data_IF_695982377290
#
_entry.id   IF_695982377290
#
_cell.length_a   1.000
_cell.length_b   1.000
_cell.length_c   1.000
_cell.angle_alpha   90.00
_cell.angle_beta   90.00
_cell.angle_gamma   90.00
#
_symmetry.space_group_name_H-M   'P 1'
#
loop_
_entity.id
_entity.type
_entity.pdbx_description
1 polymer ?
#
# COMPACT_ATOMS: atom_id res chain seq x y z
N UNK A 1 4.13 8.84 9.72
CA UNK A 1 5.14 7.32 9.93
C UNK A 1 3.75 6.71 8.68
N UNK A 2 4.04 6.99 7.65
CA UNK A 2 3.14 6.35 6.84
C UNK A 2 3.84 5.66 5.69
N UNK A 3 3.43 4.58 6.05
CA UNK A 3 4.51 3.57 4.63
C UNK A 3 3.62 2.88 3.91
N UNK A 4 3.76 3.46 3.07
CA UNK A 4 3.10 2.39 1.46
C UNK A 4 4.19 1.51 0.88
N UNK A 5 3.29 0.08 0.63
CA UNK A 5 3.98 -0.61 0.29
C UNK A 5 3.74 -1.68 -1.10
N UNK A 6 3.76 -1.21 -2.26
CA UNK A 6 3.23 -2.20 -3.57
C UNK A 6 3.97 -3.44 -3.96
N UNK A 7 2.52 -4.08 -4.41
CA UNK A 7 3.27 -5.63 -4.77
C UNK A 7 2.06 -5.71 -6.04
N UNK A 8 3.05 -6.27 -7.00
CA UNK A 8 2.70 -6.82 -8.16
C UNK A 8 2.28 -7.68 -8.78
N UNK A 9 1.67 -8.83 -8.61
CA UNK A 9 1.43 -10.26 -8.82
C UNK A 9 1.10 -10.77 -10.32
N UNK A 10 2.38 -11.17 -10.95
CA UNK A 10 2.87 -11.22 -12.19
C UNK A 10 3.77 -12.31 -12.37
N UNK A 11 4.95 -12.00 -11.53
CA UNK A 11 6.53 -12.11 -11.51
C UNK A 11 6.71 -11.98 -10.04
N UNK A 12 6.19 -11.95 -8.82
CA UNK A 12 6.67 -11.95 -7.66
C UNK A 12 7.43 -10.52 -7.41
N UNK A 13 7.27 -9.87 -8.60
CA UNK A 13 8.07 -8.16 -7.81
C UNK A 13 7.46 -7.40 -7.21
N UNK A 14 8.60 -6.81 -6.25
CA UNK A 14 7.88 -6.09 -5.20
C UNK A 14 8.41 -4.86 -5.28
N UNK A 15 7.43 -3.97 -4.87
CA UNK A 15 8.07 -2.30 -5.10
C UNK A 15 8.14 -1.55 -4.30
N UNK A 16 9.00 -1.00 -3.22
CA UNK A 16 8.46 -0.10 -2.47
C UNK A 16 8.12 1.48 -2.81
N UNK A 17 7.51 1.90 -2.18
CA UNK A 17 6.99 3.44 -3.19
C UNK A 17 6.98 4.26 -2.00
N UNK A 18 7.23 5.05 -2.05
CA UNK A 18 7.16 6.55 -0.93
C UNK A 18 5.66 6.92 -1.10
N UNK A 19 5.19 6.98 -0.44
CA UNK A 19 3.89 8.13 0.12
C UNK A 19 3.91 9.20 0.07
N UNK A 20 4.01 9.63 -1.21
CA UNK A 20 4.21 11.46 -1.64
C UNK A 20 3.02 12.13 -0.95
N UNK A 21 1.70 11.41 -0.12
CA UNK A 21 0.99 11.78 0.67
C UNK A 21 1.15 12.45 2.06
N UNK A 22 2.44 11.60 2.77
CA UNK A 22 3.07 12.65 3.77
C UNK A 22 3.31 13.87 3.47
N UNK A 23 3.50 14.60 2.58
CA UNK A 23 3.80 15.93 2.40
C UNK A 23 2.60 16.95 2.41
N UNK A 24 1.64 16.13 2.35
CA UNK A 24 0.39 16.70 1.84
C UNK A 24 -0.92 16.81 3.34
N UNK A 25 -1.39 17.50 4.16
CA UNK A 25 -1.73 18.06 5.13
C UNK A 25 -3.24 17.63 5.12
N UNK A 26 -3.97 17.11 3.81
CA UNK A 26 -5.17 16.92 3.58
C UNK A 26 -5.17 16.27 2.36
N UNK A 27 -5.99 14.88 1.56
CA UNK A 27 -6.40 14.57 0.43
C UNK A 27 -5.07 13.51 0.23
N UNK A 28 -3.85 13.47 0.89
CA UNK A 28 -2.95 12.12 0.67
C UNK A 28 -3.15 10.43 0.40
N UNK A 29 -4.66 10.24 1.38
CA UNK A 29 -5.04 8.81 0.98
C UNK A 29 -5.57 8.75 -0.20
N UNK A 30 -6.58 9.58 -1.06
CA UNK A 30 -6.61 9.40 -2.29
C UNK A 30 -5.72 9.22 -3.43
N UNK A 31 -5.04 10.54 -3.47
CA UNK A 31 -3.57 10.44 -4.31
C UNK A 31 -2.78 9.31 -4.28
N UNK A 32 -2.45 8.20 -3.08
CA UNK A 32 -2.05 6.92 -2.88
C UNK A 32 -2.42 5.99 -3.54
N UNK A 33 -3.96 5.93 -3.28
CA UNK A 33 -4.52 5.07 -4.07
C UNK A 33 -4.36 5.46 -5.26
N UNK A 34 -5.06 6.54 -5.96
CA UNK A 34 -4.51 6.25 -7.56
C UNK A 34 -3.38 5.93 -7.73
N UNK A 35 -2.34 6.18 -7.05
CA UNK A 35 -1.13 6.06 -7.66
C UNK A 35 -1.04 4.65 -7.52
N UNK A 36 -1.89 3.73 -6.64
CA UNK A 36 -1.38 2.79 -6.51
C UNK A 36 -2.13 1.55 -7.53
N UNK A 37 -3.43 1.97 -7.62
CA UNK A 37 -4.24 2.26 -9.09
C UNK A 37 -3.39 1.73 -10.05
N UNK A 38 -2.97 3.27 -10.50
CA UNK A 38 -2.39 3.25 -11.89
C UNK A 38 -0.86 2.37 -12.34
N UNK A 39 -0.39 2.02 -11.25
CA UNK A 39 0.63 1.36 -11.11
C UNK A 39 0.71 0.01 -11.37
N UNK A 40 -0.77 -0.51 -11.63
CA UNK A 40 -1.34 -2.07 -11.41
C UNK A 40 -0.92 -3.18 -10.71
N UNK A 41 -1.18 -2.38 -9.43
CA UNK A 41 -0.91 -3.09 -7.78
C UNK A 41 -2.11 -4.21 -7.83
N UNK A 42 -1.79 -5.35 -7.34
CA UNK A 42 -2.94 -6.45 -6.69
C UNK A 42 -2.98 -6.21 -5.57
N UNK A 43 -2.13 -5.95 -4.70
CA UNK A 43 -1.96 -5.42 -3.45
C UNK A 43 -1.18 -4.70 -2.86
N UNK A 44 -1.72 -4.20 -1.82
CA UNK A 44 -1.35 -2.96 -0.99
C UNK A 44 -0.77 -3.71 0.43
N UNK A 45 0.22 -3.32 0.87
CA UNK A 45 0.98 -3.91 2.18
C UNK A 45 1.16 -2.08 3.37
N UNK A 46 0.03 -2.20 4.10
CA UNK A 46 0.51 -0.62 4.63
C UNK A 46 0.67 -0.89 6.26
N UNK A 47 1.08 0.24 6.72
CA UNK A 47 0.67 0.27 8.41
C UNK A 47 -0.99 0.54 8.86
N UNK A 48 -1.19 1.64 7.72
CA UNK A 48 -2.69 2.10 8.36
C UNK A 48 -3.11 3.06 7.20
N UNK A 49 -4.47 1.99 6.15
CA UNK A 49 -5.16 3.41 5.62
C UNK A 49 -6.45 3.64 6.08
N UNK A 50 -6.54 5.04 5.85
CA UNK A 50 -7.44 5.78 6.27
C UNK A 50 -9.10 5.59 5.25
N UNK A 51 -10.62 5.61 5.70
CA UNK A 51 -11.46 5.29 5.27
C UNK A 51 -11.67 5.84 3.76
N UNK A 52 -11.17 6.61 3.11
CA UNK A 52 -11.41 7.36 1.88
C UNK A 52 -10.38 6.78 0.94
N UNK A 53 -9.36 6.30 1.69
CA UNK A 53 -8.10 5.80 0.61
C UNK A 53 -8.41 3.90 0.58
N UNK A 54 -9.06 3.60 1.59
CA UNK A 54 -9.72 2.28 1.87
C UNK A 54 -10.94 2.11 0.43
N UNK A 55 -11.51 2.84 0.66
CA UNK A 55 -12.70 2.59 -0.57
C UNK A 55 -12.05 2.98 -2.04
N UNK A 56 -11.16 3.87 -1.81
CA UNK A 56 -10.84 4.21 -3.63
C UNK A 56 -9.78 3.04 -4.21
N UNK A 57 -9.40 2.37 -3.32
CA UNK A 57 -8.75 1.19 -3.19
C UNK A 57 -9.22 0.06 -3.79
N UNK A 58 -10.48 -0.66 -2.70
CA UNK A 58 -11.65 -1.68 -2.67
C UNK A 58 -12.35 -1.50 -4.11
N UNK A 59 -12.62 0.01 -4.60
CA UNK A 59 -12.91 -0.33 -5.59
C UNK A 59 -12.56 -0.48 -7.09
N UNK A 60 -10.68 -0.33 -7.04
CA UNK A 60 -10.16 -0.39 -7.92
C UNK A 60 -9.46 -1.69 -7.98
N UNK A 61 -10.61 -2.73 -7.48
CA UNK A 61 -9.85 -4.50 -7.07
C UNK A 61 -8.83 -4.70 -6.40
N UNK A 62 -7.96 -3.63 -6.01
CA UNK A 62 -7.16 -3.75 -4.67
C UNK A 62 -6.93 -4.76 -3.42
N UNK A 63 -6.20 -5.53 -3.78
CA UNK A 63 -6.24 -6.55 -1.79
C UNK A 63 -5.14 -5.33 -1.03
N UNK A 64 -5.83 -5.20 0.29
CA UNK A 64 -5.02 -3.99 1.45
C UNK A 64 -4.66 -4.92 2.72
N UNK A 65 -4.09 -5.12 2.79
CA UNK A 65 -2.93 -5.47 4.21
C UNK A 65 -2.77 -4.70 5.15
N UNK A 66 -3.63 -4.30 6.03
CA UNK A 66 -3.01 -3.10 6.58
C UNK A 66 -2.23 -4.04 8.51
N UNK A 67 -1.99 -3.10 9.33
CA UNK A 67 -1.67 -4.08 10.34
C UNK A 67 -0.07 -3.87 10.44
N UNK A 68 0.81 -3.38 9.73
CA UNK A 68 2.12 -3.18 9.55
C UNK A 68 2.28 -2.12 10.75
N UNK A 69 2.27 -2.43 12.19
CA UNK A 69 2.74 -1.47 12.68
C UNK A 69 4.11 -1.04 13.28
N UNK A 70 5.02 0.01 13.60
CA UNK A 70 6.27 0.41 13.95
C UNK A 70 7.11 0.43 12.56
N UNK A 71 8.47 0.22 12.86
CA UNK A 71 8.97 0.49 11.48
C UNK A 71 9.63 -1.40 10.92
N UNK A 72 8.38 -1.73 10.51
CA UNK A 72 8.69 -2.83 9.50
C UNK A 72 9.83 -2.47 8.44
N UNK A 73 10.05 -3.29 8.33
CA UNK A 73 11.34 -3.64 6.74
C UNK A 73 9.83 -3.89 5.79
N UNK A 74 10.04 -3.71 4.22
CA UNK A 74 9.74 -3.99 2.96
C UNK A 74 9.50 -5.65 2.83
N UNK A 75 11.32 -6.31 3.39
CA UNK A 75 11.27 -7.19 2.95
C UNK A 75 10.54 -8.01 4.43
N UNK A 76 10.33 -7.84 5.56
CA UNK A 76 9.80 -8.54 6.41
C UNK A 76 8.16 -8.33 6.08
N UNK A 77 7.97 -7.29 5.80
CA UNK A 77 6.06 -7.55 5.19
C UNK A 77 5.82 -8.37 4.23
N UNK A 78 6.93 -8.26 3.25
CA UNK A 78 7.18 -8.82 2.07
C UNK A 78 6.79 -10.44 2.16
N UNK A 79 7.88 -10.99 3.16
CA UNK A 79 7.89 -12.33 3.64
C UNK A 79 6.79 -12.56 4.40
N UNK A 80 5.90 -11.69 5.70
CA UNK A 80 4.59 -12.33 6.37
C UNK A 80 3.71 -12.48 5.21
N UNK A 81 3.39 -11.77 3.98
CA UNK A 81 2.15 -11.92 3.04
C UNK A 81 2.62 -12.82 1.83
N UNK A 82 3.74 -13.67 2.06
CA UNK A 82 4.35 -14.85 1.08
C UNK A 82 3.80 -15.95 1.99
N UNK A 83 4.53 -16.32 3.48
CA UNK A 83 4.24 -17.13 4.43
C UNK A 83 3.14 -17.61 4.86
N UNK A 84 2.05 -16.93 4.37
CA UNK A 84 0.34 -16.70 4.51
C UNK A 84 -0.05 -17.67 3.42
#
# INVERSE_FOLDING_TARGET
>A
MSILYYLRYRNKKFEAVSNLGEQIQSGAGHKAAELIINKGAEVLLTGHVGDKAEEALKRGGLKIVDGFKGTVKVKDAVNNYLSK
#
